data_IF_164060925324
#
_entry.id   IF_164060925324
#
_cell.length_a   1.000
_cell.length_b   1.000
_cell.length_c   1.000
_cell.angle_alpha   90.00
_cell.angle_beta   90.00
_cell.angle_gamma   90.00
#
_symmetry.space_group_name_H-M   'P 1'
#
loop_
_entity.id
_entity.type
_entity.pdbx_description
1 polymer ?
#
# COMPACT_ATOMS: atom_id res chain seq x y z
N UNK A 1 8.99 -3.23 -13.01
CA UNK A 1 7.79 -3.22 -12.19
C UNK A 1 6.47 -2.20 -12.13
N UNK A 2 7.30 -1.05 -12.03
CA UNK A 2 5.68 0.11 -11.86
C UNK A 2 5.18 -0.09 -13.76
N UNK A 3 5.54 -0.36 -14.49
CA UNK A 3 5.16 -0.29 -15.54
C UNK A 3 4.04 -1.34 -16.08
N UNK A 4 4.11 -2.47 -14.57
CA UNK A 4 3.12 -3.44 -14.75
C UNK A 4 1.87 -3.32 -13.98
N UNK A 5 2.16 -2.49 -12.99
CA UNK A 5 1.06 -2.16 -12.10
C UNK A 5 0.18 -1.35 -13.07
N UNK A 6 1.11 -0.31 -13.86
CA UNK A 6 0.34 0.82 -14.38
C UNK A 6 -0.52 0.30 -15.22
N UNK A 7 -0.21 -0.80 -16.04
CA UNK A 7 -0.86 -1.69 -17.00
C UNK A 7 -1.91 -2.33 -16.48
N UNK A 8 -1.84 -2.45 -15.16
CA UNK A 8 -3.40 -3.38 -14.60
C UNK A 8 -3.92 -2.12 -13.66
N UNK A 9 -3.75 -1.00 -14.17
CA UNK A 9 -4.45 0.36 -13.62
C UNK A 9 -4.65 0.45 -11.85
N UNK A 10 -3.48 0.08 -11.32
CA UNK A 10 -3.01 0.20 -10.06
C UNK A 10 -1.63 1.17 -9.75
N UNK A 11 -1.37 2.75 -9.59
CA UNK A 11 -0.45 3.73 -9.07
C UNK A 11 0.91 2.77 -8.64
N UNK A 12 1.81 3.34 -9.11
CA UNK A 12 2.77 2.26 -8.90
C UNK A 12 3.61 2.79 -7.17
N UNK A 13 3.26 3.89 -6.97
CA UNK A 13 3.10 4.51 -5.65
C UNK A 13 2.73 3.37 -4.41
N UNK A 14 1.66 2.85 -4.92
CA UNK A 14 0.73 1.82 -3.89
C UNK A 14 2.14 0.43 -4.07
N UNK A 15 2.87 0.02 -4.17
CA UNK A 15 4.28 -0.92 -4.07
C UNK A 15 5.40 0.13 -3.65
N UNK A 16 5.87 -0.61 -2.32
CA UNK A 16 7.46 -0.19 -1.95
C UNK A 16 7.57 -1.30 -1.35
N UNK A 17 9.35 -1.05 -1.65
CA UNK A 17 10.34 -2.09 -1.27
C UNK A 17 11.06 -1.70 -0.12
N UNK A 18 11.45 -2.58 0.80
CA UNK A 18 11.67 -1.99 1.46
C UNK A 18 12.99 -3.12 2.34
N UNK A 19 14.15 -2.66 2.55
CA UNK A 19 15.22 -3.97 3.13
C UNK A 19 15.09 -3.89 4.93
N UNK A 20 15.33 -4.33 5.62
CA UNK A 20 15.18 -4.20 7.13
C UNK A 20 15.56 -5.37 7.71
N UNK A 21 16.28 -5.52 8.21
CA UNK A 21 17.35 -6.58 8.87
C UNK A 21 16.41 -6.75 10.52
N UNK A 22 16.33 -8.05 11.07
CA UNK A 22 15.70 -8.29 12.29
C UNK A 22 15.99 -7.54 13.27
N UNK A 23 16.68 -7.42 13.73
CA UNK A 23 17.27 -5.97 14.49
C UNK A 23 16.70 -4.57 14.31
N UNK A 24 16.81 -4.20 12.83
CA UNK A 24 16.27 -2.80 12.56
C UNK A 24 15.04 -2.43 12.81
N UNK A 25 14.10 -2.89 13.92
CA UNK A 25 12.70 -2.47 14.56
C UNK A 25 12.54 -1.11 14.34
N UNK A 26 13.25 -0.53 14.53
CA UNK A 26 12.78 1.19 14.17
C UNK A 26 12.40 1.55 13.05
N UNK A 27 13.39 0.88 12.20
CA UNK A 27 13.79 1.45 10.79
C UNK A 27 12.69 0.76 10.07
N UNK A 28 11.69 -0.51 10.26
CA UNK A 28 10.94 -1.30 10.11
C UNK A 28 9.54 -0.24 10.13
N UNK A 29 9.44 0.25 11.73
CA UNK A 29 8.24 1.17 11.90
C UNK A 29 8.26 2.57 11.21
N UNK A 30 10.02 3.37 11.35
CA UNK A 30 9.55 4.35 10.21
C UNK A 30 9.13 4.61 8.80
N UNK A 31 9.87 3.24 8.15
CA UNK A 31 9.34 2.64 7.02
C UNK A 31 7.43 2.46 6.62
N UNK A 32 6.78 1.29 7.60
CA UNK A 32 5.73 1.41 7.43
C UNK A 32 4.58 2.15 7.99
N UNK A 33 5.09 3.32 8.84
CA UNK A 33 4.17 4.38 9.08
C UNK A 33 4.47 5.75 7.73
N UNK A 34 6.07 6.03 7.32
CA UNK A 34 5.64 6.56 6.05
C UNK A 34 5.01 6.20 5.04
N UNK A 35 5.14 4.88 4.37
CA UNK A 35 4.14 4.06 3.41
C UNK A 35 2.94 4.41 4.10
N UNK A 36 2.53 4.01 5.10
CA UNK A 36 0.88 3.59 5.38
C UNK A 36 0.28 5.66 5.53
N UNK A 37 1.00 6.63 5.61
CA UNK A 37 0.35 7.92 5.22
C UNK A 37 0.08 8.30 3.85
N UNK A 38 1.12 7.39 2.85
CA UNK A 38 1.21 7.95 1.51
C UNK A 38 -0.15 6.88 1.51
N UNK A 39 -0.11 5.56 1.69
CA UNK A 39 -1.83 5.03 0.97
C UNK A 39 -2.85 5.53 1.48
N UNK A 40 -2.70 6.27 2.55
CA UNK A 40 -3.68 7.23 3.35
C UNK A 40 -3.93 8.11 2.08
N UNK A 41 -3.47 9.08 1.97
CA UNK A 41 -2.90 10.36 0.66
C UNK A 41 -3.84 10.00 -0.32
N UNK A 42 -3.36 8.58 -0.61
CA UNK A 42 -3.71 8.01 -2.27
C UNK A 42 -5.38 7.72 -2.22
N UNK A 43 -5.72 7.33 -0.75
CA UNK A 43 -7.37 7.00 -0.86
C UNK A 43 -7.52 5.78 -1.10
N UNK A 44 -8.63 5.34 -1.27
CA UNK A 44 -9.08 3.92 -1.12
C UNK A 44 -8.26 2.97 -2.57
N UNK A 45 -8.01 1.93 -2.45
CA UNK A 45 -7.77 1.09 -3.86
C UNK A 45 -8.63 0.96 -4.52
N UNK A 46 -8.06 1.95 -6.75
CA UNK A 46 -9.12 1.79 -7.34
C UNK A 46 -9.90 0.41 -7.95
N UNK A 47 -8.73 -0.83 -7.74
CA UNK A 47 -9.68 -2.41 -7.86
C UNK A 47 -10.55 -2.60 -6.81
N UNK A 48 -11.31 -1.94 -5.76
CA UNK A 48 -12.08 -2.19 -5.18
C UNK A 48 -13.11 -2.28 -5.24
N UNK A 49 -13.52 -3.43 -5.58
CA UNK A 49 -15.53 -3.29 -6.02
C UNK A 49 -16.22 -3.45 -4.95
N UNK A 50 -18.04 -2.96 -5.70
CA UNK A 50 -18.78 -2.75 -5.04
C UNK A 50 -19.01 -3.97 -3.95
N UNK A 51 -18.85 -5.17 -4.03
CA UNK A 51 -18.91 -6.42 -3.61
C UNK A 51 -18.12 -6.90 -2.07
N UNK A 52 -17.04 -6.03 -2.27
CA UNK A 52 -15.99 -5.69 -1.09
C UNK A 52 -16.97 -4.83 -0.11
N UNK A 53 -17.16 -3.81 -0.26
CA UNK A 53 -17.71 -2.56 0.60
C UNK A 53 -19.11 -3.65 1.66
N UNK A 54 -19.61 -4.23 1.25
CA UNK A 54 -20.65 -5.27 2.43
C UNK A 54 -19.60 -6.05 3.36
N UNK A 55 -18.62 -6.34 3.21
CA UNK A 55 -18.02 -7.10 4.61
C UNK A 55 -17.14 -6.22 5.54
N UNK A 56 -16.98 -5.53 5.65
CA UNK A 56 -16.60 -3.80 6.39
C UNK A 56 -17.56 -3.20 7.34
N UNK A 57 -18.85 -3.66 7.14
CA UNK A 57 -19.96 -3.09 7.70
C UNK A 57 -20.98 -3.87 8.61
N UNK A 58 -20.50 -5.14 9.07
CA UNK A 58 -20.93 -6.17 10.05
C UNK A 58 -19.35 -6.58 11.05
#
# INVERSE_FOLDING_TARGET
MGEVLKSIGIEPERLQMAYCSSAEGQKFKETATKFHNQIKELGPNPLRSESTKKKAKT
#
